data_IF_133608441645
#
_entry.id   IF_133608441645
#
_cell.length_a   1.000
_cell.length_b   1.000
_cell.length_c   1.000
_cell.angle_alpha   90.00
_cell.angle_beta   90.00
_cell.angle_gamma   90.00
#
_symmetry.space_group_name_H-M   'P 1'
#
loop_
_entity.id
_entity.type
_entity.pdbx_description
1 polymer ?
#
# COMPACT_ATOMS: atom_id res chain seq x y z
N UNK A 1 -75.49 -56.33 42.07
CA UNK A 1 -74.24 -56.24 42.49
C UNK A 1 -73.38 -55.69 41.49
N UNK A 2 -73.31 -54.12 41.37
CA UNK A 2 -72.57 -53.65 40.52
C UNK A 2 -71.03 -53.37 40.55
N UNK A 3 -70.42 -53.99 39.67
CA UNK A 3 -68.66 -53.62 39.82
C UNK A 3 -68.59 -52.29 38.89
N UNK A 4 -67.86 -51.36 40.09
CA UNK A 4 -67.29 -50.28 39.47
C UNK A 4 -65.92 -50.13 38.95
N UNK A 5 -65.66 -49.91 37.77
CA UNK A 5 -64.15 -49.85 36.99
C UNK A 5 -63.63 -48.40 37.42
N UNK A 6 -63.09 -48.27 38.00
CA UNK A 6 -62.16 -46.76 38.39
C UNK A 6 -60.48 -47.03 37.03
N UNK A 7 -61.28 -45.69 35.98
CA UNK A 7 -60.10 -45.17 35.36
C UNK A 7 -59.17 -44.75 35.83
N UNK A 8 -57.81 -45.00 36.06
CA UNK A 8 -57.23 -44.09 36.02
C UNK A 8 -56.25 -43.32 34.93
N UNK A 9 -56.55 -42.19 35.13
CA UNK A 9 -56.38 -41.30 33.06
C UNK A 9 -55.12 -40.50 33.95
N UNK A 10 -54.04 -41.27 33.60
CA UNK A 10 -52.46 -40.72 33.81
C UNK A 10 -52.07 -39.89 32.52
N UNK A 11 -52.36 -38.52 33.02
CA UNK A 11 -51.87 -37.57 32.24
C UNK A 11 -50.33 -37.41 32.18
N UNK A 12 -49.69 -38.05 31.26
CA UNK A 12 -47.97 -38.03 30.84
C UNK A 12 -48.19 -36.41 30.13
N UNK A 13 -47.37 -35.58 30.97
CA UNK A 13 -46.66 -34.08 30.79
C UNK A 13 -46.03 -34.06 29.70
N UNK A 14 -45.84 -34.24 28.69
CA UNK A 14 -44.60 -33.64 27.34
C UNK A 14 -44.21 -32.14 27.78
N UNK A 15 -43.24 -31.84 28.56
CA UNK A 15 -42.91 -30.73 28.43
C UNK A 15 -41.90 -30.66 27.19
N UNK A 16 -42.46 -29.60 26.45
CA UNK A 16 -41.73 -29.44 25.40
C UNK A 16 -40.23 -29.27 25.32
N UNK A 17 -39.32 -29.74 24.77
CA UNK A 17 -38.44 -29.83 24.81
C UNK A 17 -37.95 -28.46 23.91
N UNK A 18 -37.68 -26.99 24.43
CA UNK A 18 -37.53 -25.93 23.26
C UNK A 18 -36.14 -26.64 23.06
N UNK A 19 -36.09 -26.63 21.84
CA UNK A 19 -34.44 -26.72 21.33
C UNK A 19 -34.21 -25.30 21.26
N UNK A 20 -33.08 -25.10 22.02
CA UNK A 20 -32.65 -23.40 21.50
C UNK A 20 -32.07 -24.08 19.80
N UNK A 21 -32.28 -23.13 18.64
CA UNK A 21 -31.58 -22.87 17.71
C UNK A 21 -30.44 -23.14 17.91
N UNK A 22 -29.89 -24.01 17.29
CA UNK A 22 -28.37 -24.30 16.86
C UNK A 22 -28.06 -22.90 16.11
N UNK A 23 -27.10 -22.28 16.53
CA UNK A 23 -26.18 -20.95 16.16
C UNK A 23 -25.00 -21.70 14.67
N UNK A 24 -26.02 -20.71 13.81
CA UNK A 24 -24.38 -21.16 12.86
C UNK A 24 -23.42 -20.97 12.87
N UNK A 25 -22.52 -21.50 13.21
CA UNK A 25 -21.03 -21.14 13.33
C UNK A 25 -20.35 -20.44 12.23
N UNK A 26 -19.92 -19.02 11.84
CA UNK A 26 -19.35 -18.67 10.93
C UNK A 26 -17.91 -17.46 11.67
N UNK A 27 -17.32 -17.04 11.09
CA UNK A 27 -16.59 -15.97 11.44
C UNK A 27 -16.70 -14.53 10.47
N UNK A 28 -16.96 -13.66 10.01
CA UNK A 28 -17.12 -12.90 9.11
C UNK A 28 -16.50 -11.26 9.72
N UNK A 29 -15.90 -10.57 8.73
CA UNK A 29 -15.42 -9.26 8.84
C UNK A 29 -16.56 -8.26 8.50
N UNK A 30 -16.80 -7.15 9.64
CA UNK A 30 -17.54 -6.49 9.95
C UNK A 30 -17.29 -4.68 8.58
N UNK A 31 -16.46 -4.93 8.08
CA UNK A 31 -15.46 -4.01 7.34
C UNK A 31 -14.29 -4.02 6.77
N UNK A 32 -14.59 -3.73 5.52
CA UNK A 32 -12.90 -3.74 4.88
C UNK A 32 -11.52 -3.53 5.13
N UNK A 33 -10.60 -4.30 5.66
CA UNK A 33 -9.66 -4.02 6.49
C UNK A 33 -8.43 -3.68 5.48
N UNK A 34 -7.73 -2.50 5.97
CA UNK A 34 -6.66 -1.23 4.94
C UNK A 34 -5.06 -2.21 4.84
N UNK A 35 -4.93 -1.85 4.24
CA UNK A 35 -3.37 -1.85 4.03
C UNK A 35 -2.11 -0.83 3.48
N UNK A 36 -1.97 -0.10 4.15
CA UNK A 36 -1.43 1.08 3.70
C UNK A 36 0.01 1.60 4.07
N UNK A 37 0.59 1.21 2.71
CA UNK A 37 2.03 1.43 2.94
C UNK A 37 2.90 2.46 3.25
N UNK A 38 2.08 3.80 3.07
CA UNK A 38 2.19 5.47 3.53
C UNK A 38 2.85 5.55 2.16
N UNK A 39 3.43 6.55 1.98
CA UNK A 39 4.72 7.32 0.90
C UNK A 39 6.01 6.52 0.95
N UNK A 40 6.08 6.14 -0.68
CA UNK A 40 7.08 5.20 -0.71
C UNK A 40 8.20 6.74 -1.92
N UNK A 41 9.19 6.14 -2.30
CA UNK A 41 10.03 6.64 -2.65
C UNK A 41 9.74 6.47 -4.11
N UNK A 42 9.93 7.08 -5.19
CA UNK A 42 9.57 7.04 -6.41
C UNK A 42 10.27 5.73 -7.43
N UNK A 43 11.81 5.24 -6.97
CA UNK A 43 12.69 4.49 -7.04
C UNK A 43 12.82 3.36 -6.01
N UNK A 44 12.26 2.55 -5.46
CA UNK A 44 12.18 2.45 -4.30
C UNK A 44 13.74 0.93 -4.35
N UNK A 45 14.89 1.30 -3.59
CA UNK A 45 16.07 0.29 -3.58
C UNK A 45 15.43 -0.31 -2.64
N UNK A 46 14.91 0.00 -1.73
CA UNK A 46 14.81 -1.46 -0.41
C UNK A 46 13.26 -1.15 -0.25
N UNK A 47 13.00 -3.05 0.12
CA UNK A 47 11.55 -3.20 0.38
C UNK A 47 11.35 -2.07 1.90
N UNK A 48 9.53 -2.09 1.63
CA UNK A 48 9.13 -1.26 2.22
C UNK A 48 7.66 -2.54 3.20
N UNK A 49 8.09 -2.34 4.45
CA UNK A 49 7.21 -3.41 5.12
C UNK A 49 6.05 -2.99 6.09
N UNK A 50 5.02 -3.45 6.43
CA UNK A 50 3.90 -2.82 7.19
C UNK A 50 3.48 -4.12 7.74
N UNK A 51 2.62 -3.73 8.66
CA UNK A 51 1.84 -4.63 9.50
C UNK A 51 -0.15 -3.69 9.47
N UNK A 52 -0.90 -4.79 8.94
CA UNK A 52 -2.36 -4.37 9.57
C UNK A 52 -2.41 -5.49 10.14
N UNK A 53 -4.33 -5.44 10.18
CA UNK A 53 -5.11 -6.91 11.02
C UNK A 53 -6.57 -6.62 10.16
N UNK A 54 -7.05 -7.48 9.88
CA UNK A 54 -8.12 -7.89 10.01
C UNK A 54 -8.91 -8.67 10.98
N UNK A 55 -10.03 -7.75 11.18
CA UNK A 55 -10.59 -8.34 12.55
C UNK A 55 -12.15 -8.84 12.33
N UNK A 56 -11.71 -10.35 12.38
CA UNK A 56 -13.14 -11.16 11.94
C UNK A 56 -13.96 -11.52 13.54
N UNK A 57 -15.27 -11.00 13.70
CA UNK A 57 -16.73 -11.67 14.31
C UNK A 57 -16.84 -12.72 14.32
N UNK A 58 -16.49 -14.14 15.17
CA UNK A 58 -17.06 -15.44 14.90
C UNK A 58 -18.27 -15.69 16.15
N UNK A 59 -19.10 -16.48 15.62
CA UNK A 59 -20.49 -16.82 16.05
C UNK A 59 -20.51 -18.12 16.28
N UNK A 60 -21.70 -18.73 17.04
CA UNK A 60 -21.77 -19.93 16.86
C UNK A 60 -21.98 -20.33 18.73
N UNK A 61 -21.94 -21.74 19.11
CA UNK A 61 -22.40 -22.25 20.22
C UNK A 61 -21.32 -21.54 21.50
N UNK A 62 -22.17 -21.45 22.92
CA UNK A 62 -21.12 -21.08 23.68
C UNK A 62 -19.74 -22.09 23.85
N UNK A 63 -19.27 -21.70 23.63
CA UNK A 63 -17.77 -22.52 24.52
C UNK A 63 -17.59 -23.19 23.32
N UNK A 64 -17.79 -23.13 22.15
CA UNK A 64 -17.20 -23.91 21.22
C UNK A 64 -16.12 -24.11 20.68
N UNK A 65 -15.19 -24.57 19.81
CA UNK A 65 -13.86 -24.01 19.78
C UNK A 65 -13.99 -24.41 18.05
N UNK A 66 -13.14 -22.88 17.18
CA UNK A 66 -13.76 -23.34 15.96
C UNK A 66 -12.57 -23.10 15.63
N UNK A 67 -11.74 -23.77 14.19
CA UNK A 67 -10.73 -23.45 13.57
C UNK A 67 -11.11 -22.55 12.27
N UNK A 68 -10.30 -21.38 12.30
CA UNK A 68 -10.80 -20.19 11.16
C UNK A 68 -9.56 -20.61 10.24
N UNK A 69 -9.78 -20.88 9.01
CA UNK A 69 -8.92 -20.64 7.53
C UNK A 69 -8.96 -18.92 6.65
N UNK A 70 -8.27 -18.55 6.81
CA UNK A 70 -8.19 -17.00 5.97
C UNK A 70 -7.13 -17.35 4.95
N UNK A 71 -7.97 -16.85 3.66
CA UNK A 71 -7.56 -16.83 2.59
C UNK A 71 -7.69 -15.66 1.40
N UNK A 72 -6.51 -14.84 1.15
CA UNK A 72 -6.89 -13.61 0.26
C UNK A 72 -6.91 -14.18 -1.39
N UNK A 73 -7.99 -13.93 -2.34
CA UNK A 73 -7.49 -14.09 -3.27
C UNK A 73 -6.52 -12.93 -4.11
N UNK A 74 -6.02 -13.51 -5.74
CA UNK A 74 -5.56 -11.95 -6.50
C UNK A 74 -6.33 -10.66 -6.26
N UNK A 75 -5.11 -9.75 -6.08
CA UNK A 75 -5.18 -8.17 -6.97
C UNK A 75 -5.94 -7.93 -7.85
N UNK A 76 -5.48 -7.15 -8.03
CA UNK A 76 -5.32 -5.55 -8.91
C UNK A 76 -4.53 -6.91 -10.08
N UNK A 77 -5.20 -6.35 -11.73
CA UNK A 77 -4.38 -7.84 -12.37
C UNK A 77 -4.57 -8.91 -12.95
N UNK A 78 -5.51 -9.98 -11.20
CA UNK A 78 -5.42 -11.17 -11.14
C UNK A 78 -3.95 -11.53 -10.73
N UNK A 79 -2.88 -10.87 -10.42
CA UNK A 79 -1.56 -11.08 -9.99
C UNK A 79 -1.87 -11.23 -8.65
N UNK A 80 -1.40 -12.75 -8.37
CA UNK A 80 -1.33 -13.10 -7.07
C UNK A 80 0.15 -13.18 -6.49
N UNK A 81 1.46 -13.42 -7.50
CA UNK A 81 2.68 -13.16 -6.79
C UNK A 81 3.71 -12.66 -7.85
N UNK A 82 4.18 -11.69 -7.92
CA UNK A 82 3.82 -10.90 -6.45
C UNK A 82 2.47 -10.34 -7.21
N UNK A 83 1.53 -9.45 -6.37
CA UNK A 83 0.41 -8.78 -6.31
C UNK A 83 1.11 -7.21 -6.90
N UNK A 84 -0.01 -6.72 -7.62
CA UNK A 84 0.19 -5.91 -7.77
C UNK A 84 -0.63 -4.19 -6.85
N UNK A 85 -0.10 -3.30 -7.07
CA UNK A 85 -0.98 -1.83 -6.72
C UNK A 85 -1.02 -1.19 -8.17
N UNK A 86 -2.41 -0.56 -8.38
CA UNK A 86 -2.61 0.45 -9.71
C UNK A 86 -2.62 1.94 -9.47
N UNK A 87 -1.69 2.42 -10.41
CA UNK A 87 -2.45 4.31 -10.94
C UNK A 87 -2.04 4.33 -11.94
N UNK A 88 -3.07 3.97 -12.91
CA UNK A 88 -3.74 4.09 -13.98
C UNK A 88 -3.09 3.13 -14.55
N UNK A 89 -2.41 2.86 -16.07
CA UNK A 89 -1.21 1.81 -16.79
C UNK A 89 0.12 1.32 -15.73
N UNK A 90 0.40 2.37 -14.63
CA UNK A 90 1.56 1.94 -13.48
C UNK A 90 1.21 0.77 -12.67
N UNK A 91 2.22 0.38 -12.45
CA UNK A 91 2.30 -0.94 -11.36
C UNK A 91 3.31 -0.70 -10.28
N UNK A 92 2.78 -0.85 -9.00
CA UNK A 92 3.94 -1.19 -7.45
C UNK A 92 3.63 -2.35 -7.65
N UNK A 93 4.55 -3.59 -7.51
CA UNK A 93 4.75 -4.72 -6.95
C UNK A 93 4.91 -5.00 -5.41
N UNK A 94 4.14 -5.61 -4.98
CA UNK A 94 4.10 -5.66 -3.24
C UNK A 94 3.28 -7.06 -2.86
N UNK A 95 3.46 -7.91 -1.68
CA UNK A 95 3.14 -9.23 -1.76
C UNK A 95 2.29 -8.81 0.08
N UNK A 96 1.62 -9.75 0.47
CA UNK A 96 1.00 -10.08 1.44
C UNK A 96 1.23 -11.52 1.99
N UNK A 97 1.75 -11.50 3.62
CA UNK A 97 2.25 -12.89 3.99
C UNK A 97 1.29 -13.08 5.28
N UNK A 98 1.24 -14.29 5.47
CA UNK A 98 0.32 -14.53 6.62
C UNK A 98 1.29 -15.11 7.96
N UNK A 99 3.11 -14.95 7.78
CA UNK A 99 3.35 -14.86 8.71
C UNK A 99 4.27 -13.53 8.80
N UNK A 100 5.13 -12.98 10.42
CA UNK A 100 5.79 -12.25 10.37
C UNK A 100 7.30 -11.84 9.64
N UNK A 101 8.16 -13.11 9.71
CA UNK A 101 9.03 -13.22 8.55
C UNK A 101 8.16 -13.09 7.45
N UNK A 102 7.06 -13.20 6.53
CA UNK A 102 7.25 -12.59 5.21
C UNK A 102 7.70 -13.64 4.42
N UNK A 103 7.41 -15.19 4.72
CA UNK A 103 7.91 -16.43 3.42
C UNK A 103 6.57 -16.62 3.00
N UNK A 104 5.77 -17.12 4.01
CA UNK A 104 4.42 -17.58 3.39
C UNK A 104 3.94 -16.69 3.10
N UNK A 105 3.15 -16.66 1.53
CA UNK A 105 2.35 -15.66 1.13
C UNK A 105 0.62 -16.13 1.39
N UNK A 106 0.16 -15.10 2.04
CA UNK A 106 -1.09 -14.97 2.04
C UNK A 106 -2.90 -15.46 0.90
N UNK A 107 -2.95 -16.59 0.44
CA UNK A 107 -3.15 -16.73 -0.93
C UNK A 107 -4.33 -17.79 -1.18
N UNK A 108 -4.79 -17.96 -2.12
CA UNK A 108 -5.90 -19.18 -2.48
C UNK A 108 -5.27 -20.50 -2.47
N UNK A 109 -3.97 -20.50 -2.53
CA UNK A 109 -3.58 -21.78 -2.87
C UNK A 109 -3.26 -22.88 -1.82
N UNK A 110 -2.92 -24.00 -1.68
CA UNK A 110 -2.60 -24.98 -0.86
C UNK A 110 -1.22 -24.28 0.16
N UNK A 111 -1.72 -24.55 1.20
CA UNK A 111 -0.70 -23.89 2.18
C UNK A 111 -0.55 -22.23 2.32
N UNK A 112 -1.27 -21.62 1.86
CA UNK A 112 -1.12 -20.23 1.96
C UNK A 112 -2.46 -19.32 3.05
N UNK A 113 -2.61 -20.33 3.67
CA UNK A 113 -3.56 -19.90 4.83
C UNK A 113 -3.10 -18.89 5.62
N UNK A 114 -3.95 -17.97 6.43
CA UNK A 114 -3.78 -18.01 7.92
C UNK A 114 -4.55 -19.01 8.76
N UNK A 115 -4.06 -19.59 9.44
CA UNK A 115 -4.57 -20.58 10.69
C UNK A 115 -5.21 -20.38 12.06
N UNK A 116 -5.90 -19.77 12.53
CA UNK A 116 -6.42 -19.87 13.90
C UNK A 116 -7.29 -21.01 14.47
N UNK A 117 -7.50 -21.01 16.14
CA UNK A 117 -8.30 -21.81 17.03
C UNK A 117 -8.68 -20.48 17.92
N UNK A 118 -9.99 -20.72 18.05
CA UNK A 118 -10.56 -19.82 19.03
C UNK A 118 -12.13 -20.43 19.84
N UNK A 119 -11.87 -20.14 21.21
CA UNK A 119 -13.08 -20.59 21.75
C UNK A 119 -13.93 -19.66 21.85
N UNK A 120 -14.98 -19.52 21.34
CA UNK A 120 -15.98 -18.99 21.80
C UNK A 120 -16.49 -18.31 22.86
N UNK A 121 -16.60 -17.27 23.52
CA UNK A 121 -17.12 -17.19 24.73
C UNK A 121 -18.89 -18.00 25.34
N UNK A 122 -18.74 -17.69 26.38
CA UNK A 122 -20.54 -18.21 27.30
C UNK A 122 -21.68 -17.45 26.29
N UNK A 123 -21.16 -16.95 25.47
CA UNK A 123 -22.04 -16.25 24.76
C UNK A 123 -22.53 -16.27 23.38
N UNK A 124 -21.16 -17.07 22.84
CA UNK A 124 -20.84 -17.61 21.69
C UNK A 124 -20.48 -16.95 20.67
N UNK A 125 -19.57 -15.98 21.26
CA UNK A 125 -18.82 -14.77 20.49
C UNK A 125 -17.59 -14.45 20.18
N UNK A 126 -16.59 -14.42 19.34
CA UNK A 126 -15.25 -14.36 19.62
C UNK A 126 -15.19 -12.87 18.59
N UNK A 127 -13.41 -12.56 18.95
CA UNK A 127 -13.11 -11.60 18.03
C UNK A 127 -11.41 -12.11 17.72
N UNK A 128 -11.33 -12.45 16.34
CA UNK A 128 -10.38 -12.89 16.30
C UNK A 128 -9.52 -11.77 15.25
N UNK A 129 -8.02 -11.34 15.78
CA UNK A 129 -7.53 -10.65 14.94
C UNK A 129 -6.66 -11.29 13.73
N UNK A 130 -6.21 -11.19 12.61
CA UNK A 130 -5.47 -11.90 11.63
C UNK A 130 -4.88 -10.93 11.05
N UNK A 131 -3.47 -10.98 11.49
CA UNK A 131 -2.17 -10.00 10.97
C UNK A 131 -2.08 -10.23 9.13
N UNK A 132 -1.50 -8.53 8.87
CA UNK A 132 -1.61 -8.81 7.26
C UNK A 132 -0.19 -8.38 7.41
N UNK A 133 0.75 -9.20 7.00
CA UNK A 133 2.38 -8.71 6.88
C UNK A 133 2.16 -8.46 5.52
N UNK A 134 2.43 -6.98 5.17
CA UNK A 134 2.61 -6.56 3.49
C UNK A 134 3.93 -6.40 3.71
N UNK A 135 4.77 -6.25 2.08
CA UNK A 135 5.74 -5.83 1.71
C UNK A 135 5.71 -5.45 0.25
N UNK A 136 6.06 -3.75 0.24
CA UNK A 136 6.11 -3.84 -1.30
C UNK A 136 7.69 -3.83 -1.63
N UNK A 137 7.98 -4.91 -3.09
CA UNK A 137 8.99 -5.12 -3.44
C UNK A 137 10.23 -3.76 -3.34
N UNK A 138 11.52 -4.32 -3.25
CA UNK A 138 12.07 -3.25 -3.72
C UNK A 138 12.77 -3.19 -4.89
N UNK A 139 13.88 -2.65 -5.44
CA UNK A 139 14.24 -2.50 -6.80
C UNK A 139 13.01 -2.54 -7.62
N UNK A 140 12.21 -1.26 -8.21
CA UNK A 140 10.99 -1.19 -8.85
C UNK A 140 11.64 0.67 -9.09
N UNK A 141 11.54 0.56 -10.49
CA UNK A 141 11.90 1.88 -11.23
C UNK A 141 10.82 2.17 -12.03
N UNK A 142 10.74 3.79 -12.79
CA UNK A 142 10.12 4.11 -13.53
C UNK A 142 8.46 4.42 -13.50
N UNK A 143 8.19 4.37 -11.59
CA UNK A 143 7.03 4.68 -11.14
C UNK A 143 6.64 6.24 -11.54
N UNK A 144 4.90 6.26 -11.78
CA UNK A 144 4.36 7.36 -11.80
C UNK A 144 4.26 7.65 -10.24
N UNK A 145 4.35 9.54 -9.79
CA UNK A 145 3.57 9.80 -8.71
C UNK A 145 2.42 9.77 -8.97
N UNK A 146 1.91 10.06 -7.45
CA UNK A 146 0.46 9.37 -7.39
C UNK A 146 -0.17 8.34 -6.20
N UNK A 147 -1.46 7.97 -6.01
CA UNK A 147 -2.08 6.98 -5.42
C UNK A 147 -2.19 5.78 -5.74
N UNK A 148 -1.61 4.66 -5.53
CA UNK A 148 -1.24 3.41 -5.57
C UNK A 148 -2.76 2.51 -5.34
N UNK A 149 -3.31 2.01 -5.59
CA UNK A 149 -4.50 1.00 -4.81
C UNK A 149 -4.76 -0.67 -5.47
N UNK A 150 -5.07 -1.41 -4.83
CA UNK A 150 -5.26 -3.07 -5.14
C UNK A 150 -6.57 -2.88 -4.00
N UNK A 151 -7.86 -3.81 -4.46
CA UNK A 151 -8.81 -4.15 -3.46
C UNK A 151 -8.72 -5.84 -4.16
N UNK A 152 -8.72 -6.43 -3.30
CA UNK A 152 -9.07 -8.08 -3.56
C UNK A 152 -9.93 -9.00 -2.47
N UNK A 153 -10.40 -9.57 -2.74
CA UNK A 153 -11.68 -10.49 -1.98
C UNK A 153 -10.52 -11.39 -1.73
N UNK A 154 -11.27 -12.26 -0.58
CA UNK A 154 -10.96 -13.33 0.26
C UNK A 154 -11.84 -14.39 1.05
N UNK A 155 -11.61 -15.00 1.32
CA UNK A 155 -12.30 -15.80 2.49
C UNK A 155 -12.29 -15.93 3.97
N UNK A 156 -12.90 -16.25 4.79
CA UNK A 156 -12.40 -16.96 6.12
C UNK A 156 -13.40 -18.08 6.34
N UNK A 157 -12.89 -19.29 6.48
CA UNK A 157 -14.04 -20.70 6.38
C UNK A 157 -13.94 -20.89 7.85
N UNK A 158 -14.86 -21.33 8.89
CA UNK A 158 -14.93 -21.48 9.98
C UNK A 158 -15.40 -22.98 9.84
N UNK A 159 -14.69 -24.16 10.53
CA UNK A 159 -14.73 -25.44 11.33
C UNK A 159 -14.73 -25.67 12.25
N UNK A 160 -15.87 -26.69 12.97
CA UNK A 160 -15.50 -26.77 14.06
C UNK A 160 -14.61 -28.16 14.29
N UNK A 161 -14.68 -28.79 13.54
CA UNK A 161 -13.38 -29.83 13.52
C UNK A 161 -11.95 -28.94 13.38
N UNK A 162 -11.36 -28.60 14.49
CA UNK A 162 -10.20 -28.22 14.85
C UNK A 162 -8.95 -28.72 14.30
N UNK A 163 -9.09 -30.35 14.37
CA UNK A 163 -7.97 -30.78 13.75
C UNK A 163 -7.64 -31.13 12.10
N UNK A 164 -9.14 -30.40 11.10
CA UNK A 164 -9.29 -30.63 9.68
C UNK A 164 -8.08 -29.58 9.23
N UNK A 165 -7.71 -29.87 8.20
CA UNK A 165 -6.88 -29.11 7.48
C UNK A 165 -7.56 -27.91 6.94
N UNK A 166 -6.85 -27.04 7.11
CA UNK A 166 -7.77 -25.60 5.86
C UNK A 166 -7.78 -26.03 4.28
N UNK A 167 -7.03 -26.96 3.91
CA UNK A 167 -7.20 -27.36 2.58
C UNK A 167 -8.74 -28.57 2.27
N UNK A 168 -8.93 -28.53 3.11
CA UNK A 168 -10.36 -29.76 3.31
C UNK A 168 -11.49 -29.53 2.45
N UNK A 169 -11.59 -27.66 2.26
CA UNK A 169 -12.80 -27.53 1.53
C UNK A 169 -13.99 -27.95 2.50
N UNK A 170 -13.90 -28.10 3.53
CA UNK A 170 -15.14 -28.31 4.30
C UNK A 170 -15.62 -27.30 5.31
N UNK A 171 -16.37 -26.47 6.31
CA UNK A 171 -16.43 -25.65 6.91
C UNK A 171 -17.57 -24.35 6.17
N UNK A 172 -17.79 -23.64 6.98
CA UNK A 172 -18.37 -22.22 6.25
C UNK A 172 -18.21 -21.24 6.18
N UNK A 173 -18.16 -21.01 4.84
CA UNK A 173 -17.31 -19.42 3.72
C UNK A 173 -17.50 -18.54 4.25
N UNK A 174 -17.28 -17.30 4.68
CA UNK A 174 -18.05 -15.76 4.30
C UNK A 174 -16.76 -15.40 3.46
N UNK A 175 -17.31 -14.38 2.89
CA UNK A 175 -16.40 -13.36 1.93
C UNK A 175 -15.71 -12.19 2.78
N UNK A 176 -14.66 -12.03 2.26
CA UNK A 176 -13.97 -10.73 3.28
C UNK A 176 -13.27 -10.03 1.96
N UNK A 177 -12.92 -8.52 2.48
CA UNK A 177 -12.09 -7.73 1.53
C UNK A 177 -11.08 -7.21 2.33
N UNK A 178 -10.13 -7.03 1.11
CA UNK A 178 -8.94 -6.47 1.33
C UNK A 178 -8.62 -5.20 0.48
N UNK A 179 -8.31 -4.00 1.03
CA UNK A 179 -7.83 -3.09 0.09
C UNK A 179 -6.45 -2.25 0.89
N UNK A 180 -5.23 -2.73 -0.34
CA UNK A 180 -3.98 -2.49 -0.11
C UNK A 180 -3.43 -0.81 -0.71
N UNK A 181 -3.02 0.50 -0.19
CA UNK A 181 -2.63 1.02 -0.45
C UNK A 181 -1.30 1.76 -0.88
N UNK A 182 -0.56 2.40 -1.40
CA UNK A 182 0.70 2.87 -1.11
C UNK A 182 0.58 4.81 -2.23
N UNK A 183 1.39 5.33 -1.73
CA UNK A 183 1.99 7.02 -2.87
C UNK A 183 2.78 6.51 -2.76
N UNK A 184 3.36 7.32 -4.04
CA UNK A 184 4.51 7.80 -4.77
C UNK A 184 4.70 8.92 -4.72
N UNK A 185 5.51 9.46 -3.97
CA UNK A 185 5.33 10.71 -4.06
C UNK A 185 6.51 11.70 -5.11
N UNK A 186 6.03 12.74 -5.57
CA UNK A 186 6.60 13.58 -6.38
C UNK A 186 8.13 14.06 -6.28
N UNK A 187 8.85 13.82 -6.71
CA UNK A 187 10.20 14.43 -6.74
C UNK A 187 11.20 14.68 -8.20
N UNK A 188 12.02 15.48 -7.51
CA UNK A 188 13.00 15.84 -8.27
C UNK A 188 14.52 16.12 -7.73
N UNK A 189 15.24 15.59 -8.68
CA UNK A 189 17.19 16.01 -8.55
C UNK A 189 17.12 16.80 -9.51
N UNK A 190 17.93 17.56 -9.06
CA UNK A 190 19.24 18.66 -9.98
C UNK A 190 20.64 18.48 -9.76
N UNK A 191 21.34 18.10 -10.74
CA UNK A 191 23.04 18.27 -10.61
C UNK A 191 23.47 19.14 -11.58
N UNK A 192 24.03 19.95 -11.15
CA UNK A 192 24.47 21.30 -12.29
C UNK A 192 25.94 21.06 -11.88
N UNK A 193 26.89 21.29 -13.57
CA UNK A 193 28.09 21.17 -13.50
C UNK A 193 28.24 22.87 -14.01
N UNK A 194 29.73 23.13 -13.13
CA UNK A 194 29.93 24.33 -13.41
C UNK A 194 30.07 25.04 -14.75
N UNK A 195 29.52 26.52 -14.58
CA UNK A 195 29.68 26.99 -16.32
C UNK A 195 31.16 27.92 -16.05
N UNK A 196 32.12 27.49 -16.65
CA UNK A 196 33.43 28.37 -17.16
C UNK A 196 32.97 28.93 -18.11
N UNK A 197 33.19 30.58 -17.47
CA UNK A 197 33.48 31.47 -19.18
C UNK A 197 35.06 30.69 -19.38
N UNK A 198 36.14 31.04 -20.48
CA UNK A 198 37.14 31.02 -21.10
C UNK A 198 37.83 32.19 -20.44
N UNK A 199 39.49 32.06 -20.18
CA UNK A 199 40.40 33.09 -20.06
C UNK A 199 40.65 34.23 -21.34
N UNK A 200 39.97 35.24 -20.49
CA UNK A 200 40.36 36.54 -22.12
C UNK A 200 41.43 37.67 -21.26
N UNK A 201 42.07 38.25 -22.48
CA UNK A 201 42.80 39.20 -22.00
C UNK A 201 42.04 41.01 -21.92
N UNK A 202 40.62 40.74 -22.46
CA UNK A 202 40.24 41.82 -22.28
C UNK A 202 38.71 41.77 -23.34
N UNK A 203 37.30 42.39 -22.29
CA UNK A 203 36.02 41.93 -23.01
C UNK A 203 35.59 43.30 -24.31
N UNK A 204 36.59 42.70 -25.61
CA UNK A 204 36.20 43.58 -26.13
C UNK A 204 35.21 43.14 -27.18
N UNK A 205 34.47 41.38 -26.76
CA UNK A 205 33.61 40.90 -27.76
C UNK A 205 32.55 40.05 -26.55
N UNK A 206 31.60 39.83 -26.81
CA UNK A 206 31.07 38.81 -25.89
C UNK A 206 32.07 37.13 -26.15
N UNK A 207 32.16 36.97 -24.49
CA UNK A 207 32.87 35.91 -24.10
C UNK A 207 31.55 34.54 -23.93
N UNK A 208 31.43 33.47 -25.05
CA UNK A 208 30.72 32.27 -24.35
C UNK A 208 31.06 31.47 -23.91
N UNK A 209 30.29 30.67 -22.84
CA UNK A 209 30.27 29.26 -22.22
C UNK A 209 29.81 28.60 -22.20
N UNK A 210 29.64 27.28 -21.74
CA UNK A 210 28.48 26.30 -21.72
C UNK A 210 28.49 25.34 -20.85
N UNK A 211 27.24 24.82 -19.88
CA UNK A 211 27.16 24.40 -19.10
C UNK A 211 26.41 23.25 -19.09
N UNK A 212 26.15 22.14 -18.50
CA UNK A 212 25.22 21.10 -18.73
C UNK A 212 24.12 20.56 -17.25
N UNK A 213 23.29 20.58 -17.07
CA UNK A 213 22.17 20.46 -15.87
C UNK A 213 21.32 18.68 -16.30
N UNK A 214 22.08 18.24 -15.33
CA UNK A 214 20.99 16.98 -15.07
C UNK A 214 19.78 17.07 -14.01
N UNK A 215 18.77 16.75 -14.62
CA UNK A 215 16.89 16.80 -14.36
C UNK A 215 16.75 15.17 -13.45
N UNK A 216 16.63 14.63 -12.88
CA UNK A 216 16.08 13.17 -12.62
C UNK A 216 15.04 13.62 -11.87
N UNK A 217 13.56 13.39 -11.94
CA UNK A 217 12.33 13.35 -11.36
C UNK A 217 11.82 11.93 -11.55
N UNK A 218 10.73 12.03 -10.91
CA UNK A 218 9.67 10.75 -10.84
C UNK A 218 9.14 10.97 -12.10
N UNK A 219 8.62 9.55 -12.66
CA UNK A 219 8.09 9.28 -13.74
C UNK A 219 6.60 9.91 -14.08
N UNK A 220 7.05 10.84 -15.35
CA UNK A 220 5.63 11.77 -16.27
C UNK A 220 5.92 13.15 -15.15
N UNK A 221 6.30 13.59 -14.09
CA UNK A 221 5.98 14.68 -13.37
C UNK A 221 6.78 15.47 -14.54
N UNK A 222 6.01 16.71 -14.25
CA UNK A 222 6.02 17.83 -15.12
C UNK A 222 7.40 18.79 -14.01
N UNK A 223 8.11 19.63 -14.90
CA UNK A 223 9.23 20.59 -14.09
C UNK A 223 9.37 21.33 -14.68
N UNK A 224 10.15 22.86 -13.69
CA UNK A 224 10.20 23.85 -14.52
C UNK A 224 11.64 24.26 -13.56
N UNK A 225 12.65 24.05 -14.64
CA UNK A 225 14.00 25.03 -13.67
C UNK A 225 14.15 26.54 -13.87
N UNK A 226 14.36 27.49 -12.83
CA UNK A 226 14.26 28.59 -12.88
C UNK A 226 15.68 29.32 -12.19
N UNK A 227 16.28 29.81 -12.64
CA UNK A 227 17.31 30.89 -12.57
C UNK A 227 17.58 31.94 -11.94
N UNK A 228 17.79 32.64 -10.29
CA UNK A 228 17.73 33.55 -9.90
C UNK A 228 18.75 34.66 -10.38
N UNK A 229 18.42 35.62 -9.96
CA UNK A 229 19.53 36.72 -10.62
C UNK A 229 21.02 37.59 -10.14
N UNK A 230 21.19 35.84 -9.25
CA UNK A 230 22.68 36.10 -8.79
C UNK A 230 23.05 36.93 -7.78
N UNK A 231 23.70 37.83 -7.73
CA UNK A 231 24.56 38.86 -7.14
C UNK A 231 23.75 40.38 -7.14
N UNK A 232 23.20 40.53 -8.69
CA UNK A 232 22.72 41.40 -8.89
C UNK A 232 21.20 41.76 -8.74
N UNK A 233 20.61 40.28 -8.63
CA UNK A 233 18.64 40.42 -8.40
C UNK A 233 18.18 40.16 -9.67
N UNK A 234 19.06 40.63 -10.37
CA UNK A 234 18.34 40.80 -11.91
C UNK A 234 19.03 40.01 -13.11
N UNK A 235 17.98 38.52 -13.23
CA UNK A 235 17.87 37.63 -14.57
C UNK A 235 18.23 38.29 -15.61
N UNK A 236 18.24 39.56 -16.10
CA UNK A 236 18.21 39.52 -17.34
C UNK A 236 20.01 40.88 -17.10
N UNK A 237 20.36 40.76 -16.08
CA UNK A 237 21.85 41.86 -16.45
C UNK A 237 22.00 41.07 -14.72
N UNK A 238 22.83 39.72 -14.43
CA UNK A 238 23.64 39.08 -13.55
C UNK A 238 24.35 39.27 -13.56
N UNK A 239 25.36 39.71 -12.92
CA UNK A 239 26.71 40.37 -12.33
C UNK A 239 27.55 38.85 -11.55
N UNK A 240 28.78 38.33 -11.69
CA UNK A 240 29.48 38.01 -11.14
C UNK A 240 30.79 38.72 -11.06
N UNK A 241 31.08 38.71 -9.33
CA UNK A 241 32.22 39.53 -8.60
C UNK A 241 33.58 38.77 -8.81
N UNK A 242 34.75 39.42 -8.65
CA UNK A 242 35.96 38.83 -8.64
C UNK A 242 36.11 38.17 -7.13
N UNK A 243 36.72 36.72 -6.97
CA UNK A 243 37.29 36.39 -5.65
C UNK A 243 37.92 37.25 -5.00
N UNK A 244 37.70 36.81 -3.79
CA UNK A 244 37.93 37.43 -2.68
C UNK A 244 37.49 38.81 -1.72
N UNK A 245 36.25 39.19 -2.40
CA UNK A 245 35.87 40.54 -2.72
C UNK A 245 36.64 41.63 -3.57
N UNK A 246 37.51 41.56 -4.24
CA UNK A 246 38.24 42.58 -5.01
C UNK A 246 37.25 43.80 -5.54
N UNK A 247 37.08 44.76 -6.08
CA UNK A 247 36.59 45.48 -6.29
C UNK A 247 36.18 45.15 -8.06
N UNK A 248 35.16 45.38 -8.81
CA UNK A 248 35.23 45.09 -9.87
C UNK A 248 34.18 43.57 -10.39
N UNK A 249 32.91 44.20 -11.37
CA UNK A 249 32.27 42.98 -11.30
C UNK A 249 32.23 42.54 -13.39
N UNK A 250 31.76 41.47 -13.32
CA UNK A 250 31.64 41.30 -14.95
C UNK A 250 30.15 41.17 -15.21
N UNK A 251 29.56 41.44 -15.96
CA UNK A 251 27.75 41.11 -16.28
C UNK A 251 28.01 40.26 -17.10
N UNK A 252 26.72 38.98 -17.16
CA UNK A 252 26.78 37.94 -18.06
C UNK A 252 25.34 37.73 -17.82
N UNK A 253 24.83 37.07 -18.98
CA UNK A 253 23.37 36.56 -19.23
C UNK A 253 23.07 35.18 -19.41
N UNK A 254 22.43 34.36 -18.87
CA UNK A 254 22.38 32.82 -19.05
C UNK A 254 20.54 32.55 -20.23
N UNK A 255 21.09 31.72 -20.95
CA UNK A 255 20.00 31.21 -21.79
C UNK A 255 19.86 30.16 -22.19
N UNK A 256 18.83 29.97 -22.48
CA UNK A 256 18.31 27.78 -22.89
C UNK A 256 18.48 27.62 -23.99
N UNK A 257 19.32 27.91 -25.13
CA UNK A 257 19.32 28.28 -26.31
C UNK A 257 20.63 27.96 -26.91
N UNK A 258 21.11 27.38 -26.91
CA UNK A 258 22.76 28.05 -28.35
C UNK A 258 22.63 29.17 -28.94
N UNK A 259 21.55 29.52 -29.58
CA UNK A 259 21.15 30.61 -30.19
C UNK A 259 21.16 31.93 -29.48
N UNK A 260 21.30 31.61 -28.20
CA UNK A 260 21.12 32.46 -26.92
C UNK A 260 19.86 34.50 -27.28
N UNK A 261 18.78 33.30 -27.77
CA UNK A 261 17.68 34.15 -28.05
C UNK A 261 16.78 34.22 -27.05
N UNK A 262 16.59 33.41 -25.98
CA UNK A 262 15.88 32.68 -25.01
C UNK A 262 16.27 33.14 -23.70
N UNK A 263 16.27 34.06 -22.97
CA UNK A 263 17.10 34.87 -21.28
C UNK A 263 16.38 33.82 -20.51
N UNK A 264 17.09 33.13 -19.71
CA UNK A 264 16.55 32.00 -18.51
C UNK A 264 16.71 32.95 -17.27
N UNK A 265 15.95 33.20 -16.34
CA UNK A 265 15.79 33.80 -15.35
C UNK A 265 14.78 32.56 -14.76
N UNK A 266 14.23 33.73 -13.63
CA UNK A 266 12.85 33.21 -12.47
C UNK A 266 11.72 33.52 -13.05
N UNK A 267 11.22 34.20 -14.03
CA UNK A 267 9.96 34.54 -14.27
C UNK A 267 9.43 33.28 -15.22
N UNK A 268 8.24 32.89 -15.18
CA UNK A 268 7.47 31.94 -15.86
C UNK A 268 7.44 33.18 -17.36
N UNK A 269 7.91 32.27 -18.52
CA UNK A 269 8.06 32.65 -19.62
C UNK A 269 6.66 32.02 -19.92
#
# INVERSE_FOLDING_TARGET
MTLRALILLSTLLILPWMAMPARAQSCSSGTTATLDFGTIAANPTVQTDVTGSLNLTCTGSANQNLKICVSLDAGQDNALSPRVLANGTARLSYQIYSDASRTLVLGPGNNQYYEAQVTLSGGGTATVPVPLYGRVIGSQTGLASGSYTSTMGGRAVTDTNTGRSCNSGNGISQSLQVTASARIGASCTIVANDLAFPSATGLTANIDGSSTMQVTCTNNLPYNIKLNGGLSGNAAARLMGLQGNAPGVIQYQLFRDSGRSQAWGDSTA
#
